data_IF_541940494153
#
_entry.id   IF_541940494153
#
_cell.length_a   1.000
_cell.length_b   1.000
_cell.length_c   1.000
_cell.angle_alpha   90.00
_cell.angle_beta   90.00
_cell.angle_gamma   90.00
#
_symmetry.space_group_name_H-M   'P 1'
#
loop_
_entity.id
_entity.type
_entity.pdbx_description
1 polymer ?
#
# COMPACT_ATOMS: atom_id res chain seq x y z
N UNK A 1 14.24 10.70 -9.57
CA UNK A 1 12.97 10.22 -8.86
C UNK A 1 13.21 9.84 -7.65
N UNK A 2 12.20 8.99 -6.94
CA UNK A 2 12.19 8.60 -5.50
C UNK A 2 12.33 6.79 -5.94
N UNK A 3 13.36 6.48 -5.10
CA UNK A 3 13.20 4.50 -5.60
C UNK A 3 12.05 4.36 -4.27
N UNK A 4 11.62 3.22 -5.26
CA UNK A 4 10.10 2.74 -4.61
C UNK A 4 9.91 1.22 -4.64
N UNK A 5 9.91 1.00 -3.20
CA UNK A 5 9.88 -0.40 -2.65
C UNK A 5 7.96 -0.52 -2.44
N UNK A 6 7.52 -2.19 -3.24
CA UNK A 6 6.21 -2.47 -3.15
C UNK A 6 6.18 -3.45 -2.51
N UNK A 7 5.55 -4.26 -1.90
CA UNK A 7 5.04 -5.61 -1.11
C UNK A 7 4.04 -5.98 -1.97
N UNK A 8 4.05 -7.36 -1.85
CA UNK A 8 2.89 -8.26 -2.75
C UNK A 8 2.26 -9.67 -2.15
N UNK A 9 1.49 -10.12 -2.64
CA UNK A 9 1.38 -11.82 -1.86
C UNK A 9 1.25 -12.54 -2.73
N UNK A 10 1.95 -12.09 -4.34
CA UNK A 10 2.41 -13.67 -5.48
C UNK A 10 2.88 -12.72 -6.42
N UNK A 11 3.92 -14.04 -7.10
CA UNK A 11 4.50 -13.48 -8.27
C UNK A 11 4.09 -12.77 -9.65
N UNK A 12 3.10 -12.62 -9.73
CA UNK A 12 2.49 -12.55 -10.81
C UNK A 12 2.20 -11.04 -10.59
N UNK A 13 1.28 -10.30 -9.18
CA UNK A 13 1.69 -9.06 -8.51
C UNK A 13 2.90 -8.24 -8.89
N UNK A 14 3.73 -9.25 -8.41
CA UNK A 14 5.58 -8.92 -8.12
C UNK A 14 5.98 -8.89 -9.40
N UNK A 15 5.12 -9.07 -10.65
CA UNK A 15 6.01 -9.12 -12.20
C UNK A 15 5.21 -7.34 -12.46
N UNK A 16 3.90 -7.46 -12.04
CA UNK A 16 2.81 -6.45 -12.39
C UNK A 16 3.65 -5.53 -11.46
N UNK A 17 4.17 -5.15 -10.31
CA UNK A 17 4.93 -4.19 -10.45
C UNK A 17 5.95 -3.55 -10.42
N UNK A 18 7.05 -4.71 -10.97
CA UNK A 18 8.16 -4.51 -11.66
C UNK A 18 7.98 -3.80 -12.78
N UNK A 19 6.95 -4.63 -13.69
CA UNK A 19 6.18 -3.76 -15.30
C UNK A 19 5.93 -2.45 -15.22
N UNK A 20 5.15 -1.52 -13.54
CA UNK A 20 4.99 -0.12 -13.66
C UNK A 20 6.09 0.65 -13.27
N UNK A 21 7.36 -0.17 -12.97
CA UNK A 21 8.94 0.76 -12.70
C UNK A 21 8.87 0.66 -11.23
N UNK A 22 8.25 0.00 -10.30
CA UNK A 22 8.88 -0.44 -8.89
C UNK A 22 10.53 -1.60 -8.94
N UNK A 23 11.22 -0.29 -8.18
CA UNK A 23 12.75 -0.64 -7.79
C UNK A 23 12.71 -2.30 -7.17
N UNK A 24 12.24 -2.17 -6.28
CA UNK A 24 12.20 -3.77 -5.52
C UNK A 24 10.96 -3.66 -5.09
N UNK A 25 10.56 -5.12 -5.58
CA UNK A 25 9.41 -5.81 -5.16
C UNK A 25 9.48 -7.26 -4.14
N UNK A 26 8.88 -7.46 -2.81
CA UNK A 26 9.13 -7.59 -2.19
C UNK A 26 7.71 -8.42 -2.30
N UNK A 27 7.44 -10.16 -2.29
CA UNK A 27 6.87 -10.87 -2.27
C UNK A 27 6.75 -11.41 -0.74
N UNK A 28 5.98 -11.14 0.19
CA UNK A 28 5.74 -11.42 1.78
C UNK A 28 5.44 -12.44 1.36
N UNK A 29 4.91 -13.42 0.72
CA UNK A 29 4.39 -15.03 1.15
C UNK A 29 5.98 -15.93 1.08
N UNK A 30 7.09 -15.35 0.16
CA UNK A 30 7.84 -15.88 0.21
C UNK A 30 9.41 -15.13 0.32
N UNK A 31 9.45 -13.83 1.10
CA UNK A 31 10.39 -13.06 1.62
C UNK A 31 9.78 -12.31 2.63
N UNK A 32 10.97 -12.52 4.26
CA UNK A 32 10.46 -11.86 5.13
C UNK A 32 10.77 -10.21 4.36
N UNK A 33 9.79 -9.42 4.84
CA UNK A 33 10.32 -7.74 4.64
C UNK A 33 10.93 -7.14 5.62
N UNK A 34 10.50 -7.92 7.25
CA UNK A 34 11.78 -6.43 7.85
C UNK A 34 13.31 -7.29 7.55
N UNK A 35 13.68 -8.81 7.34
CA UNK A 35 14.76 -8.81 6.65
C UNK A 35 15.69 -8.26 5.41
N UNK A 36 14.55 -8.45 4.64
CA UNK A 36 14.95 -7.89 3.23
C UNK A 36 14.99 -6.19 3.76
N UNK A 37 14.43 -5.56 4.20
CA UNK A 37 14.52 -4.00 4.08
C UNK A 37 15.73 -3.61 4.97
N UNK A 38 16.30 -4.53 6.39
CA UNK A 38 17.26 -4.48 6.81
C UNK A 38 18.61 -4.37 6.20
N UNK A 39 18.60 -5.85 5.14
CA UNK A 39 19.81 -6.11 4.64
C UNK A 39 20.15 -5.42 3.11
N UNK A 40 18.92 -4.90 3.03
CA UNK A 40 19.20 -4.27 1.17
C UNK A 40 19.11 -2.33 1.69
N UNK A 41 18.21 -1.46 3.05
CA UNK A 41 18.14 -0.48 2.87
C UNK A 41 18.10 -0.21 4.61
N UNK A 42 19.56 -0.93 4.77
CA UNK A 42 19.94 -0.14 6.45
C UNK A 42 19.63 1.14 6.79
N UNK A 43 19.90 2.14 6.05
CA UNK A 43 19.57 3.77 6.12
C UNK A 43 17.85 3.50 6.79
N UNK A 44 17.01 2.41 6.38
CA UNK A 44 15.82 2.55 6.82
C UNK A 44 15.15 3.23 5.38
N UNK A 45 13.61 3.23 5.42
CA UNK A 45 12.94 4.41 4.15
C UNK A 45 12.04 5.37 4.95
N UNK A 46 12.40 6.19 4.12
CA UNK A 46 12.01 7.75 4.29
C UNK A 46 10.63 8.06 4.54
N UNK A 47 9.70 7.29 3.80
CA UNK A 47 8.01 7.45 3.68
C UNK A 47 7.52 6.20 2.98
N UNK A 48 6.45 5.78 3.94
CA UNK A 48 5.77 4.61 3.49
C UNK A 48 4.26 5.29 3.66
N UNK A 49 3.86 4.38 2.63
CA UNK A 49 2.43 4.40 2.41
C UNK A 49 1.69 3.03 2.87
N UNK A 50 1.49 2.89 4.01
CA UNK A 50 0.43 1.76 4.65
C UNK A 50 -1.10 1.62 4.62
N UNK A 51 -1.52 0.59 4.35
CA UNK A 51 -2.88 0.06 4.25
C UNK A 51 -3.23 -1.04 4.76
N UNK A 52 -2.50 -1.85 5.30
CA UNK A 52 -2.36 -3.71 5.36
C UNK A 52 -2.30 -3.41 7.24
N UNK A 53 -1.65 -2.73 7.92
CA UNK A 53 -1.30 -2.95 9.57
C UNK A 53 -0.77 -4.91 9.89
N UNK A 54 -1.16 -4.88 10.89
CA UNK A 54 -0.06 -6.15 11.83
C UNK A 54 1.27 -6.10 11.28
N UNK A 55 1.73 -7.56 11.07
CA UNK A 55 3.08 -7.51 11.21
C UNK A 55 3.62 -6.82 10.10
N UNK A 56 2.79 -6.59 9.20
CA UNK A 56 3.90 -5.55 7.90
C UNK A 56 3.68 -4.57 8.20
N UNK A 57 3.16 -3.43 9.44
CA UNK A 57 3.35 -2.56 9.89
C UNK A 57 4.68 -2.74 11.25
N UNK A 58 4.63 -3.64 11.49
CA UNK A 58 5.57 -3.67 12.70
C UNK A 58 6.90 -3.72 11.86
N UNK A 59 7.31 -4.66 10.73
CA UNK A 59 8.30 -4.52 10.03
C UNK A 59 8.69 -2.94 9.68
N UNK A 60 8.02 -2.33 9.47
CA UNK A 60 7.66 -0.92 8.37
C UNK A 60 8.32 -0.05 9.73
N UNK A 61 7.70 0.06 11.12
CA UNK A 61 8.15 1.00 11.70
C UNK A 61 9.72 0.41 12.84
N UNK A 62 9.65 -1.15 12.78
CA UNK A 62 11.35 -1.28 12.99
C UNK A 62 12.46 -0.69 11.84
N UNK A 63 11.85 -0.57 10.73
CA UNK A 63 12.72 0.04 9.47
C UNK A 63 12.20 1.28 8.58
N UNK A 64 11.97 1.72 9.57
CA UNK A 64 11.71 3.61 9.10
C UNK A 64 13.17 4.36 9.29
N UNK A 65 13.20 5.47 8.61
CA UNK A 65 14.09 6.18 8.21
C UNK A 65 14.35 7.51 9.47
N UNK A 66 15.35 7.61 9.87
CA UNK A 66 15.69 8.98 11.13
C UNK A 66 14.87 9.97 10.03
N UNK A 67 13.71 10.41 10.59
CA UNK A 67 12.96 11.28 10.41
C UNK A 67 12.13 10.86 8.95
N UNK A 68 11.88 9.47 8.81
CA UNK A 68 10.83 8.70 7.50
C UNK A 68 9.67 9.31 8.44
N UNK A 69 8.49 8.76 7.57
CA UNK A 69 7.06 9.26 7.81
C UNK A 69 6.15 8.39 7.14
N UNK A 70 5.33 7.86 8.15
CA UNK A 70 4.41 6.60 7.63
C UNK A 70 3.36 7.34 7.66
N UNK A 71 2.60 7.03 6.45
CA UNK A 71 1.14 7.34 6.07
C UNK A 71 0.17 6.56 6.44
N UNK A 72 -0.69 6.16 7.32
CA UNK A 72 -1.23 5.34 7.19
C UNK A 72 -2.85 5.67 6.33
N UNK A 73 -3.30 4.78 5.87
CA UNK A 73 -4.61 5.14 4.88
C UNK A 73 -5.50 3.99 4.42
N UNK A 74 -5.37 2.83 5.21
CA UNK A 74 -6.20 1.82 5.33
C UNK A 74 -5.15 0.99 6.46
N UNK A 75 -6.17 -0.34 6.57
CA UNK A 75 -5.67 -1.42 7.80
C UNK A 75 -6.79 -2.46 7.71
N UNK A 76 -6.48 -2.90 6.15
CA UNK A 76 -7.05 -4.15 5.47
C UNK A 76 -6.80 -5.43 6.60
N UNK A 77 -5.95 -5.61 7.14
CA UNK A 77 -5.52 -6.95 8.31
C UNK A 77 -6.25 -6.76 9.47
N UNK A 78 -7.02 -5.72 9.96
CA UNK A 78 -7.75 -5.44 11.41
C UNK A 78 -9.26 -5.95 11.13
N UNK A 79 -9.19 -5.56 9.74
CA UNK A 79 -11.51 -5.67 9.45
C UNK A 79 -11.96 -6.52 10.11
N UNK A 80 -11.43 -7.95 10.30
CA UNK A 80 -11.91 -9.36 10.77
C UNK A 80 -11.38 -9.14 12.11
N UNK A 81 -11.37 -9.01 12.92
CA UNK A 81 -11.13 -8.39 14.62
C UNK A 81 -9.73 -8.89 14.78
N UNK A 82 -8.95 -8.72 13.90
CA UNK A 82 -7.56 -8.83 14.65
C UNK A 82 -6.81 -7.98 15.56
N UNK A 83 -6.48 -8.32 16.65
CA UNK A 83 -5.97 -7.58 17.87
C UNK A 83 -4.72 -6.95 17.26
N UNK A 84 -4.24 -5.85 17.44
CA UNK A 84 -3.30 -5.17 17.53
C UNK A 84 -2.64 -4.76 18.65
N UNK A 85 -1.99 -5.36 19.34
CA UNK A 85 -1.08 -5.18 20.54
C UNK A 85 -0.03 -4.03 20.34
N UNK A 86 0.47 -3.36 19.17
CA UNK A 86 1.54 -3.08 18.83
C UNK A 86 2.09 -1.89 19.69
N UNK A 87 1.11 -1.13 20.16
CA UNK A 87 0.59 0.62 20.91
C UNK A 87 2.06 0.85 21.25
N UNK A 88 2.32 -0.46 22.30
CA UNK A 88 3.29 -0.04 23.59
C UNK A 88 4.57 0.52 22.90
N UNK A 89 5.13 -0.56 21.81
CA UNK A 89 6.26 -0.97 21.20
C UNK A 89 6.44 0.32 19.78
N UNK A 90 5.63 1.06 19.59
CA UNK A 90 5.30 2.23 18.61
C UNK A 90 5.97 3.30 19.14
N UNK A 91 5.69 3.88 20.10
CA UNK A 91 6.04 5.24 20.86
C UNK A 91 7.65 5.48 20.74
N UNK A 92 8.71 4.58 21.57
CA UNK A 92 10.00 4.32 21.71
C UNK A 92 10.71 4.35 19.74
N UNK A 93 10.14 3.20 19.13
CA UNK A 93 10.31 3.24 17.66
C UNK A 93 10.21 4.56 16.91
N UNK A 94 9.41 4.99 17.36
CA UNK A 94 9.20 6.76 16.76
C UNK A 94 10.05 7.46 16.99
N UNK A 95 10.30 7.57 18.72
CA UNK A 95 10.94 8.85 19.52
C UNK A 95 12.51 8.61 18.99
N UNK A 96 12.88 7.44 19.01
CA UNK A 96 14.45 7.38 18.82
C UNK A 96 14.61 8.11 17.49
N UNK A 97 13.99 7.75 16.53
CA UNK A 97 14.02 8.00 15.05
C UNK A 97 13.65 9.51 14.74
N UNK A 98 12.62 9.99 15.58
CA UNK A 98 12.39 11.28 15.34
C UNK A 98 11.43 11.42 13.63
N UNK A 99 10.73 10.14 13.81
CA UNK A 99 9.77 9.77 12.82
C UNK A 99 8.66 9.98 13.06
N UNK A 100 7.60 10.09 12.23
CA UNK A 100 5.93 10.75 12.65
C UNK A 100 5.71 9.46 11.96
N UNK A 101 4.24 9.10 12.59
CA UNK A 101 3.03 8.23 11.77
C UNK A 101 1.68 9.22 11.68
N UNK A 102 1.37 9.27 10.97
CA UNK A 102 0.47 10.06 10.15
C UNK A 102 -1.25 9.64 9.43
N UNK A 103 -2.07 9.50 10.14
CA UNK A 103 -3.28 9.07 9.64
C UNK A 103 -3.84 10.18 8.77
N UNK A 104 -4.50 9.22 7.52
CA UNK A 104 -4.81 10.06 6.24
C UNK A 104 -6.85 9.26 6.16
N UNK A 105 -7.54 10.19 6.04
CA UNK A 105 -8.93 9.77 5.80
C UNK A 105 -9.53 10.73 4.38
N UNK A 106 -9.06 10.51 3.42
CA UNK A 106 -9.88 11.13 1.91
C UNK A 106 -10.76 12.41 2.31
N UNK A 107 -11.96 11.60 3.68
CA UNK A 107 -12.86 12.56 3.88
C UNK A 107 -12.59 14.02 4.44
N UNK A 108 -11.45 14.10 5.14
CA UNK A 108 -10.77 15.77 5.49
C UNK A 108 -9.92 16.49 4.53
N UNK A 109 -10.00 15.75 3.34
CA UNK A 109 -9.05 17.18 2.57
C UNK A 109 -10.39 17.20 1.14
N UNK A 110 -11.33 17.50 1.16
CA UNK A 110 -12.12 17.04 -0.22
C UNK A 110 -12.02 18.14 -0.72
N UNK A 111 -11.47 19.51 0.10
CA UNK A 111 -11.30 20.98 -0.78
C UNK A 111 -10.12 20.80 -2.17
N UNK A 112 -9.12 19.24 -1.43
CA UNK A 112 -8.03 19.01 -2.32
C UNK A 112 -8.49 17.84 -3.21
N UNK A 113 -9.89 16.85 -3.41
CA UNK A 113 -10.17 16.30 -4.41
C UNK A 113 -10.01 16.70 -6.31
N UNK A 114 -10.97 18.02 -5.75
CA UNK A 114 -10.95 19.06 -7.87
C UNK A 114 -9.63 18.86 -8.12
N UNK A 115 -8.62 19.88 -8.09
CA UNK A 115 -7.42 19.79 -8.15
C UNK A 115 -6.40 18.99 -8.63
N UNK A 116 -6.72 18.02 -7.37
CA UNK A 116 -5.84 16.35 -8.07
C UNK A 116 -6.47 15.73 -8.70
N UNK A 117 -7.95 15.36 -8.57
CA UNK A 117 -8.49 14.57 -9.80
C UNK A 117 -8.14 15.27 -11.57
N UNK A 118 -8.11 16.87 -11.25
CA UNK A 118 -8.06 17.40 -13.36
C UNK A 118 -6.30 16.96 -13.03
N UNK A 119 -5.58 16.94 -12.18
CA UNK A 119 -4.34 16.47 -12.11
C UNK A 119 -3.71 14.93 -12.80
N UNK A 120 -4.33 14.41 -12.33
CA UNK A 120 -4.31 12.73 -12.68
C UNK A 120 -5.31 12.14 -13.70
N UNK A 121 -6.32 13.26 -14.80
CA UNK A 121 -6.97 12.81 -15.66
C UNK A 121 -5.66 13.33 -16.83
N UNK A 122 -5.34 14.66 -16.33
CA UNK A 122 -4.39 15.18 -17.63
C UNK A 122 -2.88 14.10 -17.06
N UNK A 123 -2.53 13.65 -16.63
CA UNK A 123 -1.14 12.62 -16.19
C UNK A 123 -1.50 11.36 -16.93
N UNK A 124 -2.91 10.93 -17.16
CA UNK A 124 -3.84 9.57 -17.86
C UNK A 124 -3.59 10.13 -19.07
N UNK A 125 -4.35 11.42 -19.86
CA UNK A 125 -4.54 11.77 -20.79
C UNK A 125 -3.05 12.27 -21.75
N UNK A 126 -1.65 12.24 -20.78
CA UNK A 126 -0.43 12.08 -21.24
C UNK A 126 0.13 11.29 -21.16
N UNK A 127 -0.21 9.78 -20.87
CA UNK A 127 0.19 8.92 -21.15
C UNK A 127 1.10 8.55 -19.64
N UNK A 128 1.11 9.37 -18.84
CA UNK A 128 2.40 9.28 -17.53
C UNK A 128 1.97 8.49 -16.59
N UNK A 129 0.65 8.38 -16.76
CA UNK A 129 0.35 7.46 -15.92
C UNK A 129 -0.89 6.48 -16.47
N UNK A 130 -0.69 5.03 -16.15
CA UNK A 130 -1.48 3.91 -16.70
C UNK A 130 -2.37 4.30 -15.41
N UNK A 131 -3.73 3.73 -15.35
CA UNK A 131 -4.45 2.93 -14.27
C UNK A 131 -4.28 1.63 -14.22
N UNK A 132 -4.24 1.24 -13.14
CA UNK A 132 -3.84 -0.20 -12.73
C UNK A 132 -5.66 -0.47 -12.28
N UNK A 133 -6.07 -1.30 -13.93
CA UNK A 133 -7.25 -2.03 -13.47
C UNK A 133 -7.14 -3.26 -13.61
N UNK A 134 -8.33 -4.19 -12.76
CA UNK A 134 -8.10 -5.72 -12.34
C UNK A 134 -8.60 -6.20 -14.34
N UNK A 135 -7.84 -7.21 -14.56
CA UNK A 135 -8.55 -7.56 -16.25
C UNK A 135 -9.73 -8.57 -15.76
N UNK A 136 -9.99 -9.03 -14.37
CA UNK A 136 -11.29 -9.77 -14.38
C UNK A 136 -12.45 -8.90 -14.44
N UNK A 137 -13.54 -9.21 -15.61
CA UNK A 137 -14.94 -8.79 -15.33
C UNK A 137 -15.62 -9.37 -14.78
N UNK A 138 -16.70 -8.24 -14.07
CA UNK A 138 -17.48 -8.50 -13.03
C UNK A 138 -19.08 -7.73 -13.58
N UNK A 139 -19.65 -8.21 -14.40
CA UNK A 139 -21.30 -7.94 -14.77
C UNK A 139 -21.96 -8.11 -14.62
N UNK A 140 -23.03 -6.72 -14.22
CA UNK A 140 -24.32 -6.90 -13.77
C UNK A 140 -23.93 -6.60 -12.21
N UNK A 141 -24.80 -6.07 -11.32
CA UNK A 141 -24.99 -6.00 -9.50
C UNK A 141 -24.93 -6.55 -9.24
N UNK A 142 -25.49 -8.41 -9.94
CA UNK A 142 -25.51 -9.51 -8.43
C UNK A 142 -23.73 -10.42 -8.66
N UNK A 143 -22.79 -9.39 -9.63
CA UNK A 143 -21.46 -10.10 -9.48
C UNK A 143 -21.03 -9.15 -8.31
N UNK A 144 -21.63 -7.99 -7.47
CA UNK A 144 -20.67 -7.40 -6.88
C UNK A 144 -20.18 -8.67 -5.62
N UNK A 145 -21.17 -9.30 -4.81
CA UNK A 145 -20.45 -10.67 -4.02
C UNK A 145 -19.16 -11.01 -4.37
N UNK A 146 -19.11 -11.60 -5.84
CA UNK A 146 -18.56 -12.25 -6.14
C UNK A 146 -16.97 -11.32 -6.48
N UNK A 147 -16.92 -10.25 -6.72
CA UNK A 147 -15.98 -9.41 -7.11
C UNK A 147 -15.31 -8.98 -5.40
N UNK A 148 -16.38 -8.70 -4.36
CA UNK A 148 -15.65 -8.71 -2.98
C UNK A 148 -14.81 -10.12 -2.24
N UNK A 149 -15.48 -11.21 -2.65
CA UNK A 149 -14.92 -12.62 -2.58
C UNK A 149 -13.37 -12.56 -3.09
N UNK A 150 -13.35 -12.28 -4.37
CA UNK A 150 -12.35 -11.88 -4.60
C UNK A 150 -11.02 -10.86 -4.73
N UNK A 151 -11.75 -9.59 -3.89
CA UNK A 151 -10.65 -8.89 -3.34
C UNK A 151 -10.16 -9.57 -2.20
N UNK A 152 -11.14 -10.12 -1.30
CA UNK A 152 -10.52 -10.83 0.07
C UNK A 152 -9.81 -11.70 -0.01
N UNK A 153 -10.04 -12.64 -1.42
CA UNK A 153 -9.03 -13.92 -1.46
C UNK A 153 -7.69 -13.26 -2.39
N UNK A 154 -7.57 -11.57 -2.21
CA UNK A 154 -6.39 -11.58 -2.35
C UNK A 154 -5.47 -11.41 -4.28
N UNK A 155 -6.91 -11.79 -5.13
CA UNK A 155 -6.61 -12.41 -6.24
C UNK A 155 -6.31 -11.06 -7.15
N UNK A 156 -6.58 -9.87 -6.88
CA UNK A 156 -6.55 -8.72 -7.72
C UNK A 156 -5.35 -8.19 -7.50
N UNK A 157 -5.05 -7.54 -9.34
CA UNK A 157 -3.89 -6.62 -9.68
C UNK A 157 -4.74 -6.05 -10.50
N UNK A 158 -4.80 -5.02 -9.44
CA UNK A 158 -5.07 -2.73 -9.73
C UNK A 158 -6.71 -2.81 -9.01
N UNK A 159 -7.18 -2.15 -9.94
CA UNK A 159 -8.24 -2.00 -9.59
C UNK A 159 -9.59 -2.86 -10.00
N UNK A 160 -10.38 -3.58 -8.74
CA UNK A 160 -12.16 -4.05 -9.62
C UNK A 160 -12.53 -2.51 -9.59
N UNK A 161 -13.69 -3.38 -10.89
CA UNK A 161 -14.19 -2.33 -11.41
C UNK A 161 -15.13 -3.75 -12.04
N UNK A 162 -16.63 -3.42 -12.15
CA UNK A 162 -17.83 -3.96 -12.35
C UNK A 162 -17.95 -2.67 -13.63
N UNK A 163 -18.98 -3.51 -14.57
CA UNK A 163 -20.22 -2.93 -15.63
C UNK A 163 -21.69 -3.36 -15.27
N UNK A 164 -22.55 -2.49 -14.74
CA UNK A 164 -23.76 -2.17 -15.00
C UNK A 164 -24.43 -2.60 -16.27
#
# INVERSE_FOLDING_TARGET
>A
GNHVIGTTSSDAKAAHLKSIGCDRVINYNTENVDEALKKEYPNGVDLVFETVGGDLFRSIVDNVAVKGRVILFGYISGYHGAEDTFVSELVPKLLFKSASLRGFISGHYRDQFHPHMQRLLKLINEKKLVPGIDPVKFEGLESIPSAIDYMYARKNIGKLTGTI
#
